data_IF_628641350541
#
_entry.id   IF_628641350541
#
_cell.length_a   1.000
_cell.length_b   1.000
_cell.length_c   1.000
_cell.angle_alpha   90.00
_cell.angle_beta   90.00
_cell.angle_gamma   90.00
#
_symmetry.space_group_name_H-M   'P 1'
#
loop_
_entity.id
_entity.type
_entity.pdbx_description
1 polymer ?
#
# COMPACT_ATOMS: atom_id res chain seq x y z
N UNK A 1 -22.10 12.05 -5.36
CA UNK A 1 -23.12 11.19 -4.13
C UNK A 1 -22.22 10.72 -3.01
N UNK A 2 -23.01 10.77 -1.89
CA UNK A 2 -22.54 11.05 -0.57
C UNK A 2 -22.18 8.99 -0.17
N UNK A 3 -21.44 9.07 0.71
CA UNK A 3 -21.62 7.36 1.29
C UNK A 3 -20.82 7.54 2.38
N UNK A 4 -21.32 6.31 3.53
CA UNK A 4 -20.76 5.50 4.65
C UNK A 4 -20.76 4.61 4.28
N UNK A 5 -19.73 3.50 5.11
CA UNK A 5 -19.25 2.34 5.73
C UNK A 5 -19.72 1.74 7.11
N UNK A 6 -20.58 0.52 7.20
CA UNK A 6 -20.56 0.41 8.27
C UNK A 6 -20.24 -1.10 8.50
N UNK A 7 -18.83 -1.20 9.30
CA UNK A 7 -18.06 -2.53 8.98
C UNK A 7 -19.04 -3.43 10.69
N UNK A 8 -19.06 -4.53 10.51
CA UNK A 8 -19.86 -5.69 11.35
C UNK A 8 -19.23 -6.88 11.64
N UNK A 9 -18.73 -6.53 13.06
CA UNK A 9 -18.16 -7.33 13.50
C UNK A 9 -17.21 -7.36 14.59
N UNK A 10 -18.09 -8.26 15.86
CA UNK A 10 -17.01 -7.89 17.20
C UNK A 10 -15.36 -7.84 17.31
N UNK A 11 -15.00 -8.74 16.46
CA UNK A 11 -13.25 -8.49 16.16
C UNK A 11 -13.09 -7.68 16.13
N UNK A 12 -13.54 -7.12 14.97
CA UNK A 12 -12.98 -5.58 14.71
C UNK A 12 -12.95 -4.32 15.86
N UNK A 13 -13.46 -4.25 16.50
CA UNK A 13 -14.14 -3.54 17.82
C UNK A 13 -12.64 -3.80 18.87
N UNK A 14 -12.32 -5.44 18.97
CA UNK A 14 -11.83 -5.86 19.86
C UNK A 14 -10.09 -5.82 19.22
N UNK A 15 -9.76 -5.24 18.56
CA UNK A 15 -8.94 -5.05 17.59
C UNK A 15 -7.94 -6.37 17.39
N UNK A 16 -8.65 -7.84 17.24
CA UNK A 16 -8.32 -9.69 16.95
C UNK A 16 -8.04 -9.15 15.50
N UNK A 17 -8.78 -8.14 14.86
CA UNK A 17 -8.55 -8.32 12.95
C UNK A 17 -8.33 -6.87 12.95
N UNK A 18 -7.99 -6.10 11.84
CA UNK A 18 -7.78 -5.18 11.11
C UNK A 18 -8.46 -4.86 10.07
N UNK A 19 -9.14 -3.77 10.50
CA UNK A 19 -10.81 -3.32 9.15
C UNK A 19 -9.94 -2.60 8.33
N UNK A 20 -9.33 -3.84 7.44
CA UNK A 20 -8.94 -3.42 5.61
C UNK A 20 -10.10 -3.35 4.56
N UNK A 21 -10.89 -3.82 5.04
CA UNK A 21 -12.64 -4.13 4.39
C UNK A 21 -12.80 -2.69 4.23
N UNK A 22 -12.88 -1.38 4.89
CA UNK A 22 -13.22 -0.30 5.15
C UNK A 22 -12.08 0.18 4.03
N UNK A 23 -11.11 0.42 4.18
CA UNK A 23 -9.63 0.92 3.39
C UNK A 23 -10.02 0.82 1.97
N UNK A 24 -9.94 -0.84 1.53
CA UNK A 24 -10.70 -1.09 -0.02
C UNK A 24 -11.84 -0.42 -0.53
N UNK A 25 -13.20 -0.79 0.47
CA UNK A 25 -13.90 0.12 -0.13
C UNK A 25 -14.22 1.98 -0.26
N UNK A 26 -13.39 2.20 0.60
CA UNK A 26 -13.27 4.11 0.77
C UNK A 26 -12.16 4.05 -0.43
N UNK A 27 -11.34 3.30 -0.97
CA UNK A 27 -10.50 3.46 -2.12
C UNK A 27 -11.06 3.55 -3.61
N UNK A 28 -12.39 2.43 -3.33
CA UNK A 28 -12.99 1.96 -4.37
C UNK A 28 -13.96 3.37 -4.32
N UNK A 29 -14.90 3.68 -3.44
CA UNK A 29 -15.62 5.34 -3.71
C UNK A 29 -15.37 6.25 -3.85
N UNK A 30 -13.81 6.22 -3.17
CA UNK A 30 -12.90 7.47 -3.80
C UNK A 30 -12.40 7.41 -5.35
N UNK A 31 -12.32 6.53 -5.84
CA UNK A 31 -12.24 6.50 -7.26
C UNK A 31 -13.27 6.43 -8.07
N UNK A 32 -14.40 6.36 -8.04
CA UNK A 32 -15.43 6.59 -8.58
C UNK A 32 -16.26 8.46 -7.91
N UNK A 33 -15.74 8.39 -7.38
CA UNK A 33 -16.26 10.61 -6.80
C UNK A 33 -16.92 10.16 -5.89
N UNK A 34 -17.12 9.63 -5.19
CA UNK A 34 -18.20 9.30 -4.01
C UNK A 34 -17.36 10.42 -2.47
N UNK A 35 -18.07 10.76 -2.01
CA UNK A 35 -17.77 11.75 -0.62
C UNK A 35 -17.63 10.68 0.45
N UNK A 36 -16.66 9.82 0.83
CA UNK A 36 -17.06 9.01 2.24
C UNK A 36 -16.91 10.22 3.31
N UNK A 37 -18.40 10.09 3.90
CA UNK A 37 -18.69 11.39 5.09
C UNK A 37 -17.82 10.01 6.52
N UNK A 38 -18.53 8.77 6.24
CA UNK A 38 -18.38 8.05 7.94
C UNK A 38 -17.67 7.17 7.29
N UNK A 39 -16.97 6.60 8.70
CA UNK A 39 -16.72 4.96 8.37
C UNK A 39 -17.15 4.17 10.13
N UNK A 40 -18.30 3.65 10.27
CA UNK A 40 -18.34 2.90 11.90
C UNK A 40 -18.02 1.61 11.76
N UNK A 41 -17.92 1.03 12.77
CA UNK A 41 -17.17 0.03 13.33
C UNK A 41 -17.99 -0.48 14.28
N UNK A 42 -19.55 -1.65 14.24
CA UNK A 42 -20.36 -2.15 14.97
C UNK A 42 -19.62 -3.53 15.33
N UNK A 43 -20.10 -4.07 16.57
CA UNK A 43 -20.40 -5.63 17.03
C UNK A 43 -21.30 -6.05 16.30
N UNK A 44 -21.39 -7.58 16.20
CA UNK A 44 -22.37 -8.57 15.78
C UNK A 44 -23.59 -8.62 17.19
N UNK A 45 -24.14 -7.35 16.96
CA UNK A 45 -25.96 -7.06 17.26
C UNK A 45 -26.84 -6.13 17.16
N UNK A 46 -27.83 -7.01 16.41
CA UNK A 46 -28.61 -5.97 15.39
C UNK A 46 -28.97 -4.40 16.20
N UNK A 47 -29.28 -4.42 17.13
CA UNK A 47 -29.78 -3.36 17.61
C UNK A 47 -28.69 -1.94 17.03
N UNK A 48 -27.56 -2.15 18.15
CA UNK A 48 -26.18 -1.53 17.61
C UNK A 48 -26.13 -1.03 15.98
N UNK A 49 -26.44 -2.05 15.10
CA UNK A 49 -26.43 -2.42 13.94
C UNK A 49 -27.29 -1.14 12.99
N UNK A 50 -28.63 -1.12 13.61
CA UNK A 50 -29.98 -0.39 13.61
C UNK A 50 -29.67 0.33 13.69
N UNK A 51 -29.36 1.21 14.79
CA UNK A 51 -29.11 2.43 15.30
C UNK A 51 -27.65 3.42 14.13
N UNK A 52 -27.13 2.20 13.83
CA UNK A 52 -26.20 2.71 13.11
C UNK A 52 -26.15 3.10 11.48
N UNK A 53 -27.00 1.91 11.09
CA UNK A 53 -27.75 2.10 9.44
C UNK A 53 -28.84 3.65 9.50
N UNK A 54 -29.57 3.28 10.55
CA UNK A 54 -30.88 4.48 10.34
C UNK A 54 -29.83 6.38 10.30
N UNK A 55 -28.84 5.99 11.22
CA UNK A 55 -27.99 7.45 11.22
C UNK A 55 -27.34 7.62 10.18
N UNK A 56 -26.41 6.81 9.20
CA UNK A 56 -25.93 6.78 8.09
C UNK A 56 -27.03 6.76 7.01
N UNK A 57 -28.06 6.28 6.80
CA UNK A 57 -29.88 6.70 5.67
C UNK A 57 -29.84 8.22 5.62
N UNK A 58 -29.43 8.48 7.23
CA UNK A 58 -30.03 10.19 7.05
C UNK A 58 -28.94 11.03 6.17
N UNK A 59 -28.11 10.72 6.30
CA UNK A 59 -26.68 11.22 5.87
C UNK A 59 -25.91 11.41 4.20
N UNK A 60 -26.30 9.83 4.01
CA UNK A 60 -25.37 9.52 2.56
C UNK A 60 -26.65 8.94 1.92
N UNK A 61 -26.30 8.96 0.58
CA UNK A 61 -27.25 8.21 -0.68
C UNK A 61 -26.53 6.95 -0.67
N UNK A 62 -25.44 6.14 -0.47
CA UNK A 62 -25.47 4.93 -0.47
C UNK A 62 -24.61 4.60 0.75
N UNK A 63 -25.40 3.58 1.91
CA UNK A 63 -24.50 2.98 2.93
C UNK A 63 -24.51 1.60 2.23
N UNK A 64 -22.34 1.44 2.62
CA UNK A 64 -22.15 0.06 2.57
C UNK A 64 -21.43 -0.81 3.86
N UNK A 65 -22.82 -1.48 4.01
CA UNK A 65 -22.03 -2.80 5.19
C UNK A 65 -20.96 -3.95 4.71
N UNK A 66 -20.03 -3.99 5.45
CA UNK A 66 -19.18 -5.05 5.70
C UNK A 66 -19.13 -5.95 6.53
N UNK A 67 -19.60 -7.63 6.58
CA UNK A 67 -19.62 -8.48 7.37
C UNK A 67 -21.01 -8.84 7.70
N UNK A 68 -21.01 -9.73 8.59
CA UNK A 68 -22.60 -10.74 9.29
C UNK A 68 -23.48 -11.13 8.19
N UNK A 69 -22.78 -11.93 6.70
CA UNK A 69 -23.76 -12.31 5.63
C UNK A 69 -23.62 -13.82 5.77
N UNK A 70 -22.43 -14.24 6.87
CA UNK A 70 -22.60 -15.98 7.23
C UNK A 70 -23.45 -16.75 7.18
N UNK A 71 -23.54 -17.82 7.42
CA UNK A 71 -24.99 -18.60 8.27
C UNK A 71 -25.45 -18.95 9.72
N UNK A 72 -24.45 -18.10 10.29
CA UNK A 72 -24.13 -18.15 12.11
C UNK A 72 -25.62 -17.20 12.61
N UNK A 73 -25.72 -17.30 13.80
CA UNK A 73 -27.10 -16.50 14.45
C UNK A 73 -26.22 -15.07 14.59
N UNK A 74 -25.54 -14.91 14.56
CA UNK A 74 -24.22 -13.40 14.52
C UNK A 74 -24.44 -13.07 13.48
N UNK A 75 -24.82 -13.67 12.07
CA UNK A 75 -24.53 -13.10 11.14
C UNK A 75 -25.91 -12.20 10.87
N UNK A 76 -26.16 -11.23 10.98
CA UNK A 76 -27.81 -10.57 11.33
C UNK A 76 -28.11 -9.47 10.69
N UNK A 77 -26.92 -9.12 9.26
CA UNK A 77 -26.27 -7.60 8.80
C UNK A 77 -27.84 -7.59 7.62
N UNK A 78 -28.14 -9.02 6.98
CA UNK A 78 -29.09 -8.85 6.38
C UNK A 78 -30.40 -8.15 6.74
N UNK A 79 -30.75 -9.38 7.29
CA UNK A 79 -31.85 -9.68 8.74
C UNK A 79 -32.18 -7.94 8.84
N UNK A 80 -31.05 -7.05 9.27
CA UNK A 80 -31.70 -5.91 9.77
C UNK A 80 -31.68 -4.69 8.79
N UNK A 81 -31.31 -5.06 7.90
CA UNK A 81 -30.89 -3.81 6.89
C UNK A 81 -32.60 -3.82 6.02
N UNK A 82 -32.95 -5.34 5.82
CA UNK A 82 -33.98 -5.91 5.38
C UNK A 82 -35.32 -5.24 6.58
N UNK A 83 -35.17 -5.27 7.70
CA UNK A 83 -36.12 -4.64 8.63
C UNK A 83 -36.08 -3.04 8.64
N UNK A 84 -35.11 -2.64 8.70
CA UNK A 84 -34.93 -0.79 8.29
C UNK A 84 -35.13 -0.32 7.30
N UNK A 85 -35.77 -0.54 6.24
CA UNK A 85 -35.76 -0.55 4.95
C UNK A 85 -37.45 -1.36 4.45
N UNK A 86 -37.69 -2.06 5.40
CA UNK A 86 -39.29 -2.68 4.99
C UNK A 86 -38.97 -3.20 4.08
N UNK A 87 -38.14 -3.94 3.69
CA UNK A 87 -37.91 -5.15 2.28
C UNK A 87 -37.72 -6.64 3.01
N UNK A 88 -38.98 -7.39 3.29
CA UNK A 88 -39.03 -8.62 3.64
C UNK A 88 -38.10 -9.36 2.88
N UNK A 89 -37.12 -10.43 3.58
CA UNK A 89 -36.26 -11.74 3.02
C UNK A 89 -37.15 -12.10 2.04
N UNK A 90 -36.92 -12.78 0.64
CA UNK A 90 -37.15 -13.55 -0.09
C UNK A 90 -36.25 -14.17 -0.64
N UNK A 91 -36.33 -15.95 -1.07
CA UNK A 91 -35.58 -16.83 -1.09
C UNK A 91 -35.10 -16.11 -3.02
N UNK A 92 -33.86 -15.65 -3.10
CA UNK A 92 -33.23 -15.39 -4.41
C UNK A 92 -32.72 -16.84 -4.89
N UNK A 93 -33.43 -17.67 -6.25
CA UNK A 93 -33.53 -18.73 -7.02
C UNK A 93 -31.90 -18.79 -7.55
N UNK A 94 -31.71 -17.48 -8.11
CA UNK A 94 -29.94 -17.84 -8.38
C UNK A 94 -28.84 -18.02 -7.49
N UNK A 95 -28.92 -17.53 -6.36
CA UNK A 95 -28.22 -17.34 -5.07
C UNK A 95 -28.40 -19.20 -4.38
N UNK A 96 -29.46 -19.51 -4.85
CA UNK A 96 -29.68 -21.04 -3.89
C UNK A 96 -29.07 -22.15 -4.93
N UNK A 97 -29.17 -21.29 -6.12
CA UNK A 97 -28.93 -22.50 -7.80
C UNK A 97 -27.04 -22.41 -7.18
N UNK A 98 -26.47 -21.82 -6.97
CA UNK A 98 -25.43 -21.74 -6.96
C UNK A 98 -25.16 -22.04 -5.38
N UNK A 99 -25.35 -22.00 -4.50
CA UNK A 99 -25.13 -22.23 -2.96
C UNK A 99 -25.17 -24.30 -3.50
N UNK A 100 -26.27 -24.70 -4.10
CA UNK A 100 -26.39 -25.86 -4.54
C UNK A 100 -25.04 -26.28 -5.53
N UNK A 101 -24.69 -25.79 -6.31
CA UNK A 101 -24.03 -26.05 -7.09
C UNK A 101 -21.82 -25.85 -6.23
N UNK A 102 -22.00 -24.97 -5.28
CA UNK A 102 -21.16 -25.10 -4.60
C UNK A 102 -20.58 -26.27 -3.58
N UNK A 103 -22.27 -26.71 -3.25
CA UNK A 103 -22.07 -27.79 -2.13
C UNK A 103 -22.25 -29.14 -2.79
N UNK A 104 -22.61 -29.24 -3.96
CA UNK A 104 -22.32 -30.42 -4.63
C UNK A 104 -23.49 -31.22 -4.28
N UNK A 105 -22.67 -32.60 -3.94
CA UNK A 105 -23.41 -33.67 -3.27
C UNK A 105 -23.40 -33.69 -1.99
N UNK A 106 -22.45 -32.64 -1.63
CA UNK A 106 -22.34 -32.68 0.02
C UNK A 106 -24.26 -31.88 0.73
N UNK A 107 -24.58 -31.85 1.62
CA UNK A 107 -25.62 -32.00 2.49
C UNK A 107 -25.46 -30.38 2.65
N UNK A 108 -26.54 -29.75 2.89
CA UNK A 108 -26.91 -28.20 3.23
C UNK A 108 -27.54 -27.81 3.94
N UNK A 109 -27.25 -27.19 5.02
CA UNK A 109 -27.64 -27.32 6.25
C UNK A 109 -28.77 -26.17 6.46
N UNK A 110 -29.78 -25.69 7.35
CA UNK A 110 -31.01 -25.14 7.05
C UNK A 110 -30.25 -23.90 6.98
N UNK A 111 -29.51 -23.48 8.21
CA UNK A 111 -28.76 -22.37 8.12
C UNK A 111 -28.27 -21.46 6.89
N UNK A 112 -27.34 -22.84 6.45
CA UNK A 112 -26.61 -22.01 5.11
C UNK A 112 -27.66 -21.48 3.70
N UNK A 113 -28.97 -21.95 4.06
CA UNK A 113 -29.68 -22.29 3.39
C UNK A 113 -30.38 -20.63 3.36
N UNK A 114 -29.90 -20.10 4.12
CA UNK A 114 -30.51 -18.48 4.55
C UNK A 114 -29.67 -17.72 3.84
N UNK A 115 -28.38 -18.21 3.56
CA UNK A 115 -27.67 -17.47 2.91
C UNK A 115 -28.26 -16.56 1.43
N UNK A 116 -29.40 -17.88 1.10
CA UNK A 116 -30.25 -17.59 -0.37
C UNK A 116 -31.27 -16.25 -0.11
N UNK A 117 -31.57 -16.19 0.64
CA UNK A 117 -32.63 -15.07 1.17
C UNK A 117 -32.19 -14.19 1.05
N UNK A 118 -32.57 -12.74 0.18
CA UNK A 118 -32.11 -11.91 0.40
C UNK A 118 -33.11 -10.83 0.02
N UNK A 119 -33.01 -9.30 0.25
CA UNK A 119 -34.74 -8.43 1.03
C UNK A 119 -34.64 -8.30 -0.52
N UNK A 120 -36.23 -8.10 -0.49
CA UNK A 120 -37.08 -7.32 -2.18
C UNK A 120 -36.78 -6.65 -2.39
N UNK A 121 -36.96 -6.84 -3.79
CA UNK A 121 -36.50 -5.89 -5.09
C UNK A 121 -34.85 -5.80 -4.64
N UNK A 122 -34.03 -6.09 -4.08
CA UNK A 122 -32.73 -5.75 -4.15
C UNK A 122 -31.90 -6.73 -5.53
N UNK A 123 -30.71 -6.50 -5.65
CA UNK A 123 -29.79 -6.40 -7.39
C UNK A 123 -28.99 -7.12 -6.29
N UNK A 124 -29.10 -8.70 -6.54
CA UNK A 124 -27.97 -9.53 -6.53
C UNK A 124 -26.22 -9.60 -6.85
N UNK A 125 -25.60 -9.65 -5.64
CA UNK A 125 -24.00 -9.86 -6.15
C UNK A 125 -23.76 -10.76 -6.40
N UNK A 126 -22.93 -12.04 -7.15
CA UNK A 126 -22.73 -13.10 -6.58
C UNK A 126 -21.33 -13.03 -6.53
N UNK A 127 -21.42 -14.28 -5.33
CA UNK A 127 -19.93 -14.03 -4.25
C UNK A 127 -19.30 -15.63 -5.82
N UNK A 128 -18.03 -15.47 -5.82
CA UNK A 128 -17.19 -16.70 -6.85
C UNK A 128 -16.48 -17.33 -5.39
N UNK A 129 -15.95 -16.23 -4.34
CA UNK A 129 -15.35 -17.22 -3.49
C UNK A 129 -15.89 -17.49 -2.49
N UNK A 130 -17.19 -17.48 -2.01
CA UNK A 130 -17.64 -18.00 -1.34
C UNK A 130 -19.23 -18.54 -1.47
N UNK A 131 -19.80 -18.88 -0.54
CA UNK A 131 -21.38 -18.82 -0.47
C UNK A 131 -22.41 -17.79 -0.25
N UNK A 132 -22.10 -16.70 0.67
CA UNK A 132 -22.85 -15.75 1.01
C UNK A 132 -22.89 -14.87 -0.41
N UNK A 133 -24.08 -14.38 -0.94
CA UNK A 133 -23.85 -13.51 -1.98
C UNK A 133 -23.79 -12.05 -1.56
N UNK A 134 -23.50 -11.27 -2.10
CA UNK A 134 -23.75 -9.65 -1.83
C UNK A 134 -25.17 -9.14 -2.45
N UNK A 135 -25.83 -8.32 -1.97
CA UNK A 135 -26.44 -7.59 -2.55
C UNK A 135 -26.78 -5.67 -2.46
N UNK A 136 -27.36 -4.96 -3.55
CA UNK A 136 -28.05 -3.55 -3.49
C UNK A 136 -29.17 -3.89 -3.03
N UNK A 137 -29.78 -2.80 -1.69
CA UNK A 137 -31.32 -2.87 -1.41
C UNK A 137 -31.45 -1.84 -1.53
N UNK A 138 -32.46 -1.24 -2.39
CA UNK A 138 -33.31 0.03 -2.73
C UNK A 138 -33.73 0.48 -1.21
N UNK A 139 -33.54 1.95 -1.04
CA UNK A 139 -33.75 3.05 0.07
C UNK A 139 -35.02 3.66 -0.25
N UNK A 140 -35.10 4.89 0.28
CA UNK A 140 -35.81 5.81 -0.61
C UNK A 140 -35.37 6.80 -1.91
N UNK A 141 -35.58 7.24 -2.82
CA UNK A 141 -35.58 7.62 -4.13
C UNK A 141 -33.79 7.80 -3.92
N UNK A 142 -33.19 7.39 -4.71
CA UNK A 142 -32.00 7.78 -4.58
C UNK A 142 -31.03 6.98 -3.79
N UNK A 143 -31.41 6.32 -2.97
CA UNK A 143 -30.91 5.59 -2.04
C UNK A 143 -30.28 4.88 -2.05
N UNK A 144 -28.89 4.00 -1.82
CA UNK A 144 -29.28 2.30 -1.43
C UNK A 144 -28.34 1.87 -0.57
N UNK A 145 -28.50 0.67 0.07
CA UNK A 145 -27.69 0.01 0.69
C UNK A 145 -27.08 -1.60 0.35
N UNK A 146 -25.60 -1.52 0.38
CA UNK A 146 -24.84 -2.52 -0.07
C UNK A 146 -24.78 -3.33 0.83
N UNK A 147 -24.55 -4.67 0.86
CA UNK A 147 -24.14 -5.46 1.74
C UNK A 147 -23.26 -6.68 0.99
N UNK A 148 -22.13 -6.66 1.92
CA UNK A 148 -20.53 -7.06 1.24
C UNK A 148 -20.04 -8.07 2.43
N UNK A 149 -19.47 -9.28 1.96
CA UNK A 149 -19.21 -10.34 2.96
C UNK A 149 -17.71 -9.89 3.48
N UNK A 150 -17.63 -10.22 4.89
CA UNK A 150 -16.51 -9.73 5.54
C UNK A 150 -15.33 -10.37 5.05
N UNK A 151 -14.99 -11.70 4.95
CA UNK A 151 -13.34 -11.69 4.40
C UNK A 151 -13.29 -10.88 3.24
N UNK A 152 -11.70 -10.41 3.16
CA UNK A 152 -11.69 -9.91 1.96
C UNK A 152 -11.47 -10.53 0.94
N UNK A 153 -10.87 -11.99 0.86
CA UNK A 153 -10.97 -12.86 -0.08
C UNK A 153 -12.52 -13.22 -1.35
N UNK A 154 -13.64 -12.44 -0.56
CA UNK A 154 -14.93 -12.39 -1.09
C UNK A 154 -15.06 -11.09 -0.97
N UNK A 155 -14.95 -10.16 -0.29
CA UNK A 155 -15.42 -8.54 -0.97
C UNK A 155 -14.37 -7.94 -1.86
N UNK A 156 -13.26 -8.38 -2.19
CA UNK A 156 -12.58 -7.44 -3.49
C UNK A 156 -13.34 -7.84 -4.08
N UNK A 157 -13.01 -9.14 -5.39
CA UNK A 157 -13.83 -9.89 -6.01
C UNK A 157 -15.33 -9.15 -6.80
N UNK A 158 -15.87 -9.14 -5.34
CA UNK A 158 -17.50 -8.70 -5.51
C UNK A 158 -17.67 -7.32 -5.35
N UNK A 159 -16.68 -6.29 -4.78
CA UNK A 159 -16.54 -5.18 -5.06
C UNK A 159 -16.16 -4.50 -6.66
N UNK A 160 -14.72 -5.46 -6.91
CA UNK A 160 -14.69 -4.91 -8.55
C UNK A 160 -15.72 -5.87 -9.24
N UNK A 161 -16.37 -6.76 -9.20
CA UNK A 161 -16.99 -7.25 -10.69
C UNK A 161 -18.24 -6.91 -10.47
N UNK A 162 -19.14 -6.38 -9.39
CA UNK A 162 -20.48 -6.19 -9.50
C UNK A 162 -20.32 -4.90 -8.67
N UNK A 163 -20.08 -4.04 -7.64
CA UNK A 163 -20.12 -2.90 -6.82
C UNK A 163 -19.60 -2.01 -7.75
N UNK A 164 -18.56 -1.87 -8.30
CA UNK A 164 -18.06 -0.65 -8.70
C UNK A 164 -18.57 -0.77 -10.22
N UNK A 165 -19.43 -1.74 -10.86
CA UNK A 165 -20.10 -1.37 -12.20
C UNK A 165 -21.65 -1.27 -11.83
N UNK A 166 -22.15 -1.78 -10.96
CA UNK A 166 -22.89 -1.21 -10.37
C UNK A 166 -23.32 0.32 -9.88
N UNK A 167 -22.21 0.87 -8.76
CA UNK A 167 -22.04 2.69 -8.60
C UNK A 167 -21.69 3.27 -9.29
N UNK A 168 -21.01 3.01 -10.29
CA UNK A 168 -20.87 3.94 -12.17
C UNK A 168 -21.98 4.36 -12.56
N UNK A 169 -22.84 3.39 -12.56
CA UNK A 169 -24.09 3.30 -13.61
C UNK A 169 -25.44 4.29 -12.63
N UNK A 170 -24.59 4.54 -11.45
CA UNK A 170 -25.57 5.77 -10.67
C UNK A 170 -24.79 6.96 -10.53
N UNK A 171 -23.58 6.95 -10.88
CA UNK A 171 -22.82 8.49 -10.76
C UNK A 171 -22.64 8.81 -12.06
N UNK A 172 -22.85 10.57 -11.94
CA UNK A 172 -23.07 10.90 -12.93
C UNK A 172 -21.90 11.70 -13.67
N UNK A 173 -20.53 11.21 -12.74
CA UNK A 173 -19.44 12.14 -13.08
C UNK A 173 -18.37 11.08 -12.71
N UNK A 174 -17.39 10.94 -13.75
CA UNK A 174 -16.29 10.15 -13.40
C UNK A 174 -14.84 11.00 -12.55
N UNK A 175 -13.96 10.03 -11.59
CA UNK A 175 -13.01 10.41 -11.40
C UNK A 175 -11.21 10.03 -11.99
N UNK A 176 -10.50 10.53 -12.50
CA UNK A 176 -9.07 10.46 -12.65
C UNK A 176 -8.75 10.95 -10.84
N UNK A 177 -7.62 9.86 -10.91
CA UNK A 177 -7.07 9.91 -9.92
C UNK A 177 -5.68 9.34 -9.95
N UNK A 178 -4.69 10.12 -9.57
CA UNK A 178 -2.94 10.01 -9.76
C UNK A 178 -2.12 10.26 -8.38
N UNK A 179 -1.38 9.13 -8.10
CA UNK A 179 -0.39 9.02 -6.81
C UNK A 179 0.79 9.65 -7.67
N UNK A 180 1.45 10.70 -7.25
CA UNK A 180 2.76 11.29 -7.26
C UNK A 180 3.92 10.69 -6.27
N UNK A 181 4.32 9.74 -6.48
CA UNK A 181 5.31 9.31 -5.30
C UNK A 181 6.59 10.08 -5.17
N UNK A 182 7.13 10.29 -3.90
CA UNK A 182 8.52 10.82 -3.94
C UNK A 182 9.43 10.03 -2.58
N UNK A 183 10.24 9.85 -2.71
CA UNK A 183 11.11 9.81 -1.52
C UNK A 183 12.32 10.76 -1.49
N UNK A 184 12.69 10.72 0.06
CA UNK A 184 14.02 11.65 0.34
C UNK A 184 13.45 13.39 0.32
N UNK A 185 12.07 13.71 0.49
CA UNK A 185 11.29 14.73 0.85
C UNK A 185 10.51 14.77 1.60
N UNK A 186 9.97 15.47 2.68
CA UNK A 186 9.48 15.78 3.94
C UNK A 186 7.88 16.46 3.41
N UNK A 187 6.60 16.18 4.01
CA UNK A 187 5.25 16.40 3.66
C UNK A 187 5.63 18.11 3.45
N UNK A 188 5.91 18.68 4.64
CA UNK A 188 5.77 19.77 4.50
C UNK A 188 6.98 20.93 3.36
N UNK A 189 7.82 20.40 3.27
CA UNK A 189 8.73 20.80 1.97
C UNK A 189 8.21 20.13 0.76
N UNK A 190 7.47 19.42 0.46
CA UNK A 190 6.80 19.18 -0.81
C UNK A 190 5.55 20.21 -0.72
N UNK A 191 4.63 20.03 0.07
CA UNK A 191 3.45 21.44 0.40
C UNK A 191 3.62 22.35 0.03
N UNK A 192 5.16 23.24 0.59
CA UNK A 192 5.36 24.27 0.51
C UNK A 192 6.00 24.64 -1.40
N UNK A 193 6.40 23.75 -1.87
CA UNK A 193 6.51 23.68 -3.84
C UNK A 193 5.38 23.47 -4.30
N UNK A 194 4.25 22.78 -4.00
CA UNK A 194 3.52 22.66 -4.49
C UNK A 194 2.05 23.70 -4.09
N UNK A 195 2.29 24.71 -3.28
CA UNK A 195 1.18 25.47 -2.37
C UNK A 195 -0.16 25.86 -3.58
N UNK A 196 0.62 26.31 -4.46
CA UNK A 196 -0.30 27.18 -5.15
C UNK A 196 -1.24 26.18 -6.30
N UNK A 197 -0.90 24.82 -6.05
CA UNK A 197 -1.67 23.90 -6.83
C UNK A 197 -2.60 23.27 -5.91
N UNK A 198 -2.14 23.57 -4.75
CA UNK A 198 -3.56 22.80 -3.59
C UNK A 198 -4.50 23.99 -4.03
N UNK A 199 -4.58 25.17 -3.86
CA UNK A 199 -5.75 25.72 -4.00
C UNK A 199 -6.74 25.24 -4.51
N UNK A 200 -6.63 25.03 -6.15
CA UNK A 200 -7.51 24.19 -6.85
C UNK A 200 -8.77 23.06 -6.61
N UNK A 201 -9.69 23.85 -6.82
CA UNK A 201 -11.04 23.09 -6.77
C UNK A 201 -10.84 21.87 -7.23
N UNK A 202 -10.88 21.53 -8.48
CA UNK A 202 -10.32 20.36 -9.54
C UNK A 202 -10.01 20.58 -10.44
N UNK A 203 -8.59 20.07 -10.75
CA UNK A 203 -8.20 18.71 -9.74
C UNK A 203 -7.89 19.16 -8.40
N UNK A 204 -7.82 18.45 -7.64
CA UNK A 204 -7.62 18.85 -5.96
C UNK A 204 -6.08 18.32 -5.91
N UNK A 205 -5.22 18.89 -5.13
CA UNK A 205 -4.07 18.22 -5.02
C UNK A 205 -3.49 18.05 -3.75
N UNK A 206 -3.77 17.24 -2.83
CA UNK A 206 -3.10 17.08 -1.59
C UNK A 206 -1.54 16.28 -1.30
N UNK A 207 -1.10 16.76 -0.72
CA UNK A 207 0.27 15.60 0.35
C UNK A 207 -0.21 14.69 1.57
N UNK A 208 0.48 13.46 1.17
CA UNK A 208 0.04 13.00 1.93
C UNK A 208 1.43 11.86 2.61
N UNK A 209 1.97 11.95 3.66
CA UNK A 209 2.62 11.35 4.32
C UNK A 209 2.23 9.56 4.76
N UNK A 210 3.38 8.83 4.51
CA UNK A 210 3.59 7.20 4.37
C UNK A 210 4.77 7.16 4.81
N UNK A 211 4.90 5.68 5.30
CA UNK A 211 5.77 5.09 6.26
C UNK A 211 7.62 5.12 4.95
N UNK A 212 8.14 6.01 5.77
CA UNK A 212 9.09 6.69 5.46
C UNK A 212 9.05 7.37 3.49
N UNK A 213 7.86 7.45 3.14
CA UNK A 213 8.11 7.97 1.52
C UNK A 213 6.77 9.16 1.80
N UNK A 214 6.94 9.95 0.90
CA UNK A 214 5.04 10.79 0.99
C UNK A 214 4.78 10.89 -0.84
N UNK A 215 3.70 10.89 -0.98
CA UNK A 215 3.20 11.19 -2.21
C UNK A 215 2.17 12.32 -2.17
N UNK A 216 1.81 13.06 -3.46
CA UNK A 216 1.05 13.64 -4.23
C UNK A 216 -0.16 13.50 -4.63
N UNK A 217 -1.41 12.69 -3.84
CA UNK A 217 -2.57 12.98 -5.23
C UNK A 217 -3.03 14.20 -5.87
N UNK A 218 -3.11 13.49 -6.73
CA UNK A 218 -4.04 14.61 -7.89
C UNK A 218 -5.26 14.33 -8.19
N UNK A 219 -6.27 14.24 -8.27
CA UNK A 219 -7.63 14.28 -8.34
C UNK A 219 -8.54 15.36 -8.99
N UNK A 220 -9.21 14.96 -10.49
CA UNK A 220 -10.34 15.19 -11.29
C UNK A 220 -11.17 14.69 -11.67
N UNK A 221 -12.32 15.75 -11.46
CA UNK A 221 -13.75 14.99 -11.79
C UNK A 221 -14.44 15.43 -13.15
N UNK A 222 -14.94 14.24 -13.63
CA UNK A 222 -15.51 15.20 -15.04
C UNK A 222 -16.43 13.93 -15.54
N UNK A 223 -17.25 14.93 -16.85
CA UNK A 223 -18.33 13.61 -17.82
C UNK A 223 -17.80 12.41 -17.80
N UNK A 224 -16.44 12.12 -18.22
CA UNK A 224 -15.72 10.78 -18.29
C UNK A 224 -14.23 10.64 -17.94
N UNK A 225 -14.17 9.91 -18.16
CA UNK A 225 -12.77 9.17 -18.09
C UNK A 225 -11.47 9.81 -18.74
N UNK A 226 -11.70 10.20 -20.09
CA UNK A 226 -10.67 10.83 -21.08
C UNK A 226 -10.83 12.54 -20.43
N UNK A 227 -12.39 12.75 -19.89
CA UNK A 227 -11.91 14.39 -19.96
C UNK A 227 -11.56 14.25 -18.20
N UNK A 228 -11.34 13.68 -17.44
CA UNK A 228 -10.96 13.64 -16.28
C UNK A 228 -9.35 13.37 -16.12
N UNK A 229 -9.21 12.80 -16.91
CA UNK A 229 -7.34 12.60 -17.37
C UNK A 229 -7.06 13.14 -18.00
N UNK A 230 -7.34 14.44 -18.95
CA UNK A 230 -7.20 15.69 -19.37
C UNK A 230 -7.09 16.69 -18.72
N UNK A 231 -7.93 17.12 -17.74
CA UNK A 231 -7.98 17.72 -16.40
C UNK A 231 -6.88 17.51 -15.51
N UNK A 232 -6.40 16.20 -15.31
CA UNK A 232 -5.68 15.40 -14.22
C UNK A 232 -4.08 15.87 -14.89
N UNK A 233 -4.20 15.78 -15.92
CA UNK A 233 -2.15 15.20 -16.65
C UNK A 233 -1.23 16.59 -16.22
N UNK A 234 -1.87 17.90 -17.15
CA UNK A 234 -1.05 19.03 -16.79
C UNK A 234 -0.68 19.71 -15.00
N UNK A 235 -1.68 19.06 -13.98
CA UNK A 235 -1.47 18.88 -12.87
C UNK A 235 -0.41 18.46 -12.56
N UNK A 236 -0.51 16.87 -12.57
CA UNK A 236 0.29 15.83 -12.37
C UNK A 236 1.88 15.98 -12.97
N UNK A 237 1.55 16.71 -14.50
CA UNK A 237 3.19 17.43 -14.52
C UNK A 237 3.71 18.70 -14.16
N UNK A 238 2.84 19.46 -13.91
CA UNK A 238 3.60 20.57 -12.75
C UNK A 238 4.15 19.93 -11.64
N UNK A 239 3.01 19.06 -10.60
CA UNK A 239 3.71 18.49 -9.62
C UNK A 239 5.11 17.77 -9.68
N UNK A 240 5.29 16.75 -10.53
CA UNK A 240 6.52 16.36 -11.15
C UNK A 240 7.31 16.83 -11.46
N UNK A 241 7.19 18.54 -12.23
CA UNK A 241 8.76 19.59 -12.68
C UNK A 241 8.80 20.01 -11.23
N UNK A 242 8.04 20.60 -10.18
CA UNK A 242 8.16 21.22 -8.94
C UNK A 242 8.86 20.52 -8.10
N UNK A 243 8.68 19.11 -7.65
CA UNK A 243 9.07 17.99 -7.27
C UNK A 243 10.47 17.70 -7.27
N UNK A 244 10.89 17.40 -8.83
CA UNK A 244 12.08 17.43 -9.29
C UNK A 244 12.46 15.68 -9.36
N UNK A 245 13.68 15.61 -8.79
CA UNK A 245 14.53 13.83 -8.84
C UNK A 245 14.16 13.63 -7.58
N UNK A 246 13.13 14.11 -6.84
CA UNK A 246 12.25 13.34 -5.38
C UNK A 246 11.23 12.39 -5.79
N UNK A 247 10.83 12.67 -7.40
CA UNK A 247 9.71 11.64 -7.52
C UNK A 247 10.00 10.63 -8.51
N UNK A 248 9.17 9.83 -8.00
CA UNK A 248 10.16 8.21 -8.36
C UNK A 248 8.99 7.47 -9.36
N UNK A 249 7.81 7.50 -9.51
CA UNK A 249 6.70 7.64 -10.24
C UNK A 249 5.25 7.80 -10.08
N UNK A 250 4.66 8.02 -11.23
CA UNK A 250 2.82 7.97 -10.42
C UNK A 250 2.40 6.62 -10.94
N UNK A 251 1.76 6.47 -9.87
CA UNK A 251 0.81 5.53 -9.78
C UNK A 251 1.70 3.86 -9.90
N UNK A 252 2.73 4.09 -9.33
CA UNK A 252 3.57 2.88 -9.46
C UNK A 252 3.39 2.24 -7.41
N UNK A 253 3.68 0.76 -7.44
CA UNK A 253 3.28 0.14 -6.16
C UNK A 253 3.67 0.78 -5.19
N UNK A 254 6.01 1.30 -5.38
CA UNK A 254 6.53 1.29 -4.49
C UNK A 254 8.10 1.70 -5.42
N UNK A 255 8.94 1.81 -4.85
CA UNK A 255 10.53 2.06 -5.27
C UNK A 255 11.01 0.95 -5.80
N UNK A 256 10.46 -0.41 -5.16
CA UNK A 256 10.83 -1.97 -5.69
C UNK A 256 10.74 -1.90 -7.17
N UNK A 257 9.10 -1.62 -7.48
CA UNK A 257 8.82 -1.70 -8.44
C UNK A 257 9.32 -1.48 -9.38
N UNK A 258 9.80 0.13 -9.46
CA UNK A 258 10.43 1.05 -10.37
C UNK A 258 11.67 0.39 -10.62
N UNK A 259 12.51 -0.04 -9.53
CA UNK A 259 13.88 -0.31 -9.67
C UNK A 259 13.98 -2.01 -10.60
N UNK A 260 12.43 -2.68 -10.26
CA UNK A 260 13.18 -3.65 -11.15
C UNK A 260 12.63 -3.52 -12.44
N UNK A 261 11.65 -3.01 -12.84
CA UNK A 261 11.55 -2.37 -14.16
C UNK A 261 12.42 -1.79 -14.76
N UNK A 262 13.06 -1.06 -14.34
CA UNK A 262 14.36 0.01 -14.79
C UNK A 262 15.60 -1.34 -15.01
N UNK A 263 15.84 -2.19 -13.86
CA UNK A 263 16.82 -3.15 -13.96
C UNK A 263 16.25 -3.82 -15.45
N UNK A 264 15.04 -4.14 -15.67
CA UNK A 264 14.74 -5.32 -16.59
C UNK A 264 15.20 -4.04 -18.10
N UNK A 265 14.08 -3.23 -18.15
CA UNK A 265 14.23 -1.87 -19.13
C UNK A 265 16.24 -2.29 -20.06
N UNK A 266 17.16 -1.84 -18.57
CA UNK A 266 18.45 -1.97 -18.88
C UNK A 266 18.98 -3.31 -19.34
N UNK A 267 18.61 -4.17 -18.95
CA UNK A 267 19.12 -5.88 -18.62
C UNK A 267 20.26 -5.80 -18.03
N UNK A 268 20.02 -5.20 -16.76
CA UNK A 268 20.96 -5.16 -15.79
C UNK A 268 20.63 -6.26 -14.66
N UNK A 269 21.74 -6.63 -13.76
CA UNK A 269 21.21 -7.40 -13.02
C UNK A 269 21.65 -7.25 -11.43
N UNK A 270 21.17 -7.38 -10.50
CA UNK A 270 21.39 -6.65 -9.02
C UNK A 270 21.94 -7.92 -7.73
N UNK A 271 22.73 -7.73 -7.43
CA UNK A 271 22.94 -9.07 -5.99
C UNK A 271 22.93 -7.88 -4.80
N UNK A 272 22.54 -8.40 -3.64
CA UNK A 272 22.21 -7.82 -2.32
C UNK A 272 23.20 -8.11 -1.37
N UNK A 273 24.00 -7.27 -0.43
CA UNK A 273 24.37 -8.12 0.78
C UNK A 273 23.84 -7.09 1.88
N UNK A 274 22.84 -8.03 2.84
CA UNK A 274 22.37 -7.23 4.00
C UNK A 274 23.22 -7.61 4.84
N UNK A 275 22.75 -6.52 6.57
CA UNK A 275 22.98 -6.94 7.45
C UNK A 275 21.65 -6.55 8.30
N UNK A 276 22.03 -5.18 9.01
CA UNK A 276 20.62 -4.92 9.55
C UNK A 276 19.35 -5.06 9.24
N UNK A 277 19.41 -4.59 8.07
CA UNK A 277 17.99 -4.59 7.14
C UNK A 277 17.94 -6.93 7.15
N UNK A 278 18.35 -7.59 7.34
CA UNK A 278 18.03 -8.83 7.67
C UNK A 278 17.13 -9.91 6.21
N UNK A 279 17.45 -9.40 5.53
CA UNK A 279 16.78 -10.01 4.53
C UNK A 279 15.24 -8.72 3.85
N UNK A 280 14.73 -7.58 4.10
CA UNK A 280 14.18 -7.06 4.21
C UNK A 280 14.18 -6.59 2.42
N UNK A 281 15.75 -5.92 2.47
CA UNK A 281 15.32 -5.06 0.75
C UNK A 281 15.24 -6.57 -0.36
N UNK A 282 16.00 -7.91 0.24
CA UNK A 282 15.80 -9.06 -0.72
C UNK A 282 14.29 -9.30 -0.70
N UNK A 283 13.68 -9.25 -0.08
CA UNK A 283 12.02 -9.34 0.12
C UNK A 283 11.44 -8.55 -1.12
N UNK A 284 11.39 -7.07 -0.24
CA UNK A 284 11.10 -6.09 -1.15
C UNK A 284 10.82 -6.32 -2.80
N UNK A 285 12.14 -6.65 -3.03
CA UNK A 285 12.53 -7.02 -4.40
C UNK A 285 11.58 -8.35 -5.01
N UNK A 286 11.73 -9.32 -4.05
CA UNK A 286 11.31 -10.39 -4.58
C UNK A 286 9.77 -10.86 -4.81
N UNK A 287 9.26 -9.57 -4.36
CA UNK A 287 7.70 -9.08 -4.10
C UNK A 287 7.19 -8.96 -5.01
N UNK A 288 8.19 -8.53 -6.40
CA UNK A 288 7.55 -8.21 -7.42
C UNK A 288 7.91 -9.09 -8.43
N UNK A 289 6.38 -8.92 -9.24
CA UNK A 289 6.81 -9.50 -10.43
C UNK A 289 7.76 -9.74 -11.13
N UNK A 290 8.53 -10.84 -11.67
CA UNK A 290 9.35 -10.73 -12.90
C UNK A 290 10.59 -10.15 -12.01
N UNK A 291 10.92 -10.10 -11.10
CA UNK A 291 12.35 -10.29 -9.94
C UNK A 291 13.25 -11.45 -10.45
N UNK A 292 12.89 -12.25 -10.48
CA UNK A 292 14.10 -13.55 -10.98
C UNK A 292 14.53 -12.83 -12.36
N UNK A 293 14.55 -12.30 -12.92
CA UNK A 293 14.52 -12.16 -14.37
C UNK A 293 15.91 -11.31 -13.99
N UNK A 294 15.83 -10.36 -12.47
CA UNK A 294 17.07 -9.14 -12.94
C UNK A 294 17.66 -9.44 -11.03
N UNK A 295 17.51 -10.51 -10.58
CA UNK A 295 17.66 -10.58 -8.69
C UNK A 295 18.21 -11.68 -9.07
N UNK A 296 19.61 -12.53 -8.75
CA UNK A 296 20.28 -13.43 -8.82
C UNK A 296 20.35 -13.92 -7.06
N UNK A 297 20.65 -13.20 -6.42
CA UNK A 297 21.55 -13.03 -5.10
C UNK A 297 21.20 -12.06 -4.10
N UNK A 298 20.48 -12.62 -3.37
CA UNK A 298 20.50 -12.12 -1.92
C UNK A 298 20.85 -12.35 -0.68
N UNK A 299 21.90 -12.01 -0.56
CA UNK A 299 22.68 -12.54 1.27
C UNK A 299 22.71 -11.87 2.67
N UNK A 300 22.17 -12.28 3.48
CA UNK A 300 22.31 -12.11 5.07
C UNK A 300 23.22 -12.62 5.21
N UNK A 301 24.37 -12.04 5.31
CA UNK A 301 25.80 -11.62 6.13
C UNK A 301 25.80 -11.05 7.35
N UNK A 302 25.21 -11.66 8.28
CA UNK A 302 24.35 -10.96 9.63
C UNK A 302 25.73 -11.15 10.42
N UNK A 303 26.66 -12.13 10.72
CA UNK A 303 27.86 -12.33 11.41
C UNK A 303 29.12 -11.78 10.65
N UNK A 304 30.46 -11.17 11.34
CA UNK A 304 31.60 -11.34 10.79
C UNK A 304 31.91 -11.86 9.57
N UNK A 305 31.66 -13.56 10.32
CA UNK A 305 32.66 -14.45 9.43
C UNK A 305 31.88 -14.72 8.22
N UNK A 306 30.39 -14.67 8.06
CA UNK A 306 29.61 -14.55 6.87
C UNK A 306 30.13 -13.33 6.10
N UNK A 307 30.40 -12.11 6.62
CA UNK A 307 31.13 -10.80 5.55
C UNK A 307 32.02 -11.37 5.05
N UNK A 308 32.89 -12.26 5.67
CA UNK A 308 34.82 -12.43 4.87
C UNK A 308 34.15 -13.39 3.93
N UNK A 309 33.85 -14.50 4.81
CA UNK A 309 33.40 -15.64 3.66
C UNK A 309 33.04 -15.74 2.24
N UNK A 310 31.19 -14.98 2.81
CA UNK A 310 30.51 -15.05 1.42
C UNK A 310 30.92 -14.01 0.53
N UNK A 311 31.08 -12.83 1.08
CA UNK A 311 31.56 -11.39 0.38
C UNK A 311 33.23 -11.04 0.29
N UNK A 312 34.37 -11.96 0.72
CA UNK A 312 35.75 -11.26 0.95
C UNK A 312 35.94 -10.11 1.75
N UNK A 313 35.01 -10.05 2.30
CA UNK A 313 35.23 -8.51 3.46
C UNK A 313 36.80 -9.28 4.27
N UNK A 314 37.40 -8.30 3.91
CA UNK A 314 38.69 -8.30 4.88
C UNK A 314 38.72 -8.50 6.37
N UNK A 315 39.39 -9.43 7.00
CA UNK A 315 38.94 -9.35 8.33
C UNK A 315 39.54 -8.43 9.10
N UNK A 316 40.58 -7.90 8.57
CA UNK A 316 41.86 -6.46 8.94
C UNK A 316 40.76 -5.10 8.94
N UNK A 317 39.64 -5.11 8.42
CA UNK A 317 38.73 -3.89 7.81
C UNK A 317 37.56 -3.99 9.04
N UNK A 318 37.15 -5.34 9.36
CA UNK A 318 35.93 -5.35 10.47
C UNK A 318 37.11 -5.76 11.83
N UNK A 319 38.31 -5.74 11.85
CA UNK A 319 38.70 -5.76 13.22
C UNK A 319 39.34 -4.01 13.32
N UNK A 320 39.39 -3.32 12.41
CA UNK A 320 39.71 -2.10 12.61
C UNK A 320 38.95 -1.01 12.58
N UNK A 321 37.78 -1.23 11.74
CA UNK A 321 36.35 -0.37 11.75
C UNK A 321 35.68 -1.19 12.25
N UNK A 322 35.31 -2.06 12.44
CA UNK A 322 34.10 -2.85 12.98
C UNK A 322 33.16 -3.16 11.86
N UNK A 323 31.83 -3.74 12.24
CA UNK A 323 30.93 -4.41 11.31
C UNK A 323 30.31 -3.04 10.78
N UNK A 324 29.64 -2.62 11.19
CA UNK A 324 29.38 -0.80 10.58
C UNK A 324 29.96 0.21 10.80
N UNK A 325 30.54 0.16 9.74
CA UNK A 325 31.71 1.58 9.18
C UNK A 325 31.37 1.05 7.51
N UNK A 326 31.55 2.56 6.89
CA UNK A 326 31.84 2.79 5.72
C UNK A 326 32.26 1.95 4.66
N UNK A 327 33.49 1.66 5.37
CA UNK A 327 34.70 0.99 4.04
C UNK A 327 33.63 -0.72 4.51
N UNK A 328 33.08 -0.94 5.20
CA UNK A 328 32.64 -2.32 5.40
C UNK A 328 31.27 -2.65 4.52
N UNK A 329 30.76 -1.13 4.19
CA UNK A 329 29.50 -1.37 3.68
C UNK A 329 30.00 -1.31 2.47
N UNK A 330 31.17 -0.60 1.73
CA UNK A 330 31.62 -0.77 0.64
C UNK A 330 32.19 -2.30 0.16
N UNK A 331 32.79 -2.93 0.85
CA UNK A 331 33.20 -3.69 0.97
C UNK A 331 32.15 -5.16 0.54
N UNK A 332 31.02 -4.90 1.22
CA UNK A 332 30.31 -5.54 0.88
C UNK A 332 29.13 -5.68 -0.03
N UNK A 333 28.88 -4.37 -0.90
CA UNK A 333 28.81 -3.53 -2.31
C UNK A 333 29.40 -4.69 -3.31
N UNK A 334 30.74 -4.44 -2.94
CA UNK A 334 31.87 -5.12 -4.33
C UNK A 334 31.76 -6.37 -3.99
N UNK A 335 31.82 -6.79 -3.00
CA UNK A 335 32.26 -8.07 -2.79
C UNK A 335 30.86 -9.17 -3.56
N UNK A 336 29.45 -8.85 -3.01
CA UNK A 336 28.31 -9.18 -3.80
C UNK A 336 28.22 -8.69 -5.09
N UNK A 337 28.74 -7.32 -5.78
CA UNK A 337 28.63 -7.47 -7.21
C UNK A 337 29.59 -8.98 -7.92
N UNK A 338 30.91 -8.55 -7.56
CA UNK A 338 31.84 -9.34 -8.62
C UNK A 338 31.56 -10.81 -7.87
N UNK A 339 31.38 -11.47 -6.84
CA UNK A 339 31.62 -12.61 -6.53
C UNK A 339 30.22 -13.87 -7.08
N UNK A 340 29.13 -12.85 -7.18
CA UNK A 340 28.29 -13.46 -8.16
C UNK A 340 28.04 -13.21 -9.47
N UNK A 341 28.76 -12.06 -10.01
CA UNK A 341 28.76 -11.75 -11.67
C UNK A 341 27.43 -10.54 -11.39
N UNK A 342 27.14 -9.79 -10.89
CA UNK A 342 26.35 -8.57 -11.44
C UNK A 342 26.67 -7.60 -11.72
N UNK A 343 25.31 -6.74 -12.43
CA UNK A 343 26.11 -5.36 -12.87
C UNK A 343 26.21 -4.38 -11.69
N UNK A 344 25.07 -4.80 -10.56
CA UNK A 344 25.18 -4.10 -9.36
C UNK A 344 24.94 -4.79 -8.22
N UNK A 345 25.87 -3.93 -6.80
CA UNK A 345 25.94 -4.69 -6.02
C UNK A 345 24.97 -3.80 -4.56
N UNK A 346 24.74 -4.36 -4.00
CA UNK A 346 23.98 -3.56 -2.70
C UNK A 346 24.65 -3.82 -1.56
N UNK A 347 25.07 -3.26 -0.79
CA UNK A 347 25.79 -3.43 0.59
C UNK A 347 25.11 -2.72 1.59
N UNK A 348 24.66 -3.15 2.71
CA UNK A 348 24.05 -2.65 3.97
C UNK A 348 24.23 -2.95 4.98
N UNK A 349 24.95 -2.13 6.08
CA UNK A 349 25.34 -2.59 7.08
C UNK A 349 24.88 -1.54 8.17
N UNK A 350 24.65 -1.62 9.60
CA UNK A 350 24.14 -0.83 10.39
C UNK A 350 23.81 -0.94 11.97
N UNK A 351 23.43 -0.07 12.65
CA UNK A 351 22.53 -0.49 14.20
C UNK A 351 21.20 0.16 13.76
N UNK A 352 20.71 -1.13 14.33
CA UNK A 352 18.71 -0.83 13.57
C UNK A 352 18.46 -0.69 15.13
N UNK A 353 18.77 -1.19 16.05
CA UNK A 353 18.34 -0.88 17.86
C UNK A 353 17.40 -1.93 18.24
N UNK A 354 16.89 -1.74 19.30
CA UNK A 354 17.16 -0.61 20.12
C UNK A 354 17.85 -0.69 21.09
N UNK A 355 19.21 -1.62 21.10
CA UNK A 355 20.10 -1.61 21.75
C UNK A 355 21.38 -1.83 20.65
N UNK A 356 22.60 -1.81 21.15
CA UNK A 356 23.91 -2.32 20.80
C UNK A 356 24.45 -0.79 19.64
N UNK A 357 24.05 0.13 19.71
CA UNK A 357 24.61 1.57 19.59
C UNK A 357 25.58 2.12 20.91
N UNK A 358 26.48 2.98 20.19
CA UNK A 358 27.41 3.67 21.02
C UNK A 358 27.81 5.18 20.59
N UNK A 359 28.54 5.67 21.38
CA UNK A 359 28.26 7.56 20.66
C UNK A 359 29.28 7.65 19.61
N UNK A 360 29.49 6.85 19.25
CA UNK A 360 29.90 6.97 17.64
C UNK A 360 29.58 6.49 16.40
N UNK A 361 28.53 5.33 16.69
CA UNK A 361 27.71 4.31 16.36
C UNK A 361 26.65 4.08 16.93
N UNK A 362 25.58 5.38 16.81
CA UNK A 362 24.39 5.57 17.79
C UNK A 362 22.96 4.79 16.68
N UNK A 363 22.02 3.98 17.34
CA UNK A 363 21.07 3.35 17.55
C UNK A 363 20.47 4.16 15.97
N UNK A 364 20.21 3.51 14.61
CA UNK A 364 19.87 4.03 13.94
C UNK A 364 21.00 4.91 12.45
N UNK A 365 22.28 4.77 13.10
CA UNK A 365 23.04 4.73 12.38
C UNK A 365 23.14 3.43 11.01
N UNK A 366 23.00 3.94 9.80
CA UNK A 366 23.23 2.60 8.88
C UNK A 366 24.04 3.13 7.57
N UNK A 367 25.16 2.38 6.86
CA UNK A 367 25.68 2.61 5.82
C UNK A 367 25.20 1.99 4.70
N UNK A 368 24.42 2.51 3.12
CA UNK A 368 24.25 1.99 2.66
C UNK A 368 25.24 2.32 1.07
N UNK A 369 25.74 1.20 0.53
CA UNK A 369 26.70 1.45 -0.37
C UNK A 369 26.10 0.68 -2.12
N UNK A 370 26.32 1.36 -3.35
CA UNK A 370 26.14 0.67 -4.51
C UNK A 370 27.36 0.78 -4.82
N UNK A 371 27.75 -0.43 -5.48
CA UNK A 371 28.74 -1.00 -6.82
C UNK A 371 28.34 -1.12 -7.42
N UNK A 372 28.86 -0.68 -9.10
CA UNK A 372 29.09 -0.82 -10.46
C UNK A 372 30.16 -0.82 -10.74
N UNK A 373 30.47 -1.31 -11.80
CA UNK A 373 31.91 -1.89 -13.06
C UNK A 373 32.70 -0.82 -12.66
N UNK A 374 32.13 0.77 -12.80
CA UNK A 374 33.22 1.64 -12.37
C UNK A 374 32.95 2.92 -11.30
N UNK A 375 32.11 2.65 -10.32
CA UNK A 375 32.11 3.28 -9.23
C UNK A 375 31.65 2.78 -8.00
N UNK A 376 31.73 3.08 -6.42
CA UNK A 376 31.14 2.67 -5.76
C UNK A 376 30.28 3.89 -5.42
N UNK A 377 29.23 4.05 -4.70
CA UNK A 377 28.73 5.63 -4.03
C UNK A 377 28.43 4.84 -2.44
N UNK A 378 28.64 5.88 -1.55
CA UNK A 378 27.91 5.55 -0.35
C UNK A 378 26.93 6.71 0.06
N UNK A 379 25.76 6.03 1.34
CA UNK A 379 24.86 6.38 1.76
C UNK A 379 25.16 6.76 3.47
N UNK A 380 25.53 7.88 3.86
CA UNK A 380 25.05 7.66 5.35
C UNK A 380 23.57 7.86 6.19
N UNK A 381 22.90 7.33 6.70
CA UNK A 381 22.00 7.03 7.60
C UNK A 381 22.44 7.66 8.94
N UNK A 382 22.04 8.71 9.24
CA UNK A 382 22.26 8.92 10.95
C UNK A 382 21.21 9.61 11.46
N UNK A 383 20.25 9.09 13.10
CA UNK A 383 19.58 9.27 13.26
C UNK A 383 19.62 10.89 13.50
N UNK A 384 18.31 11.80 13.57
CA UNK A 384 18.40 13.12 13.84
C UNK A 384 17.31 13.22 15.21
N UNK A 385 18.02 12.83 15.74
CA UNK A 385 17.49 12.95 17.63
C UNK A 385 15.87 12.40 18.07
N UNK A 386 15.50 11.21 16.97
CA UNK A 386 14.61 10.83 16.97
C UNK A 386 14.51 9.09 16.74
N UNK A 387 14.42 8.20 17.79
CA UNK A 387 14.82 6.90 16.99
C UNK A 387 13.54 6.52 16.80
N UNK A 388 13.35 5.99 15.72
CA UNK A 388 11.58 5.57 15.71
C UNK A 388 11.48 3.91 15.30
N UNK A 389 12.40 3.29 15.68
CA UNK A 389 12.18 1.63 16.00
C UNK A 389 13.10 1.31 15.19
N UNK A 390 13.64 0.08 15.44
CA UNK A 390 14.04 -1.04 14.57
C UNK A 390 13.32 -1.19 13.18
N UNK A 391 12.02 -1.48 13.29
CA UNK A 391 11.40 -2.03 11.79
C UNK A 391 11.19 -0.41 10.96
N UNK A 392 11.47 0.85 11.32
CA UNK A 392 11.56 2.29 10.77
C UNK A 392 13.15 1.90 10.11
N UNK A 393 13.90 1.64 11.29
CA UNK A 393 15.39 2.04 11.04
C UNK A 393 15.57 1.25 9.34
N UNK A 394 15.42 -0.08 9.42
CA UNK A 394 15.41 -1.34 8.39
C UNK A 394 14.79 -1.00 7.52
N UNK A 395 13.51 -0.15 7.13
CA UNK A 395 12.93 0.19 6.26
C UNK A 395 13.35 1.53 5.52
N UNK A 396 13.85 2.14 6.03
CA UNK A 396 14.22 3.29 5.75
C UNK A 396 15.37 3.46 4.90
N UNK A 397 16.46 2.11 5.72
CA UNK A 397 17.89 1.44 4.69
C UNK A 397 17.45 1.31 3.72
N UNK A 398 16.59 0.39 3.81
CA UNK A 398 16.09 -0.51 1.92
C UNK A 398 15.71 0.68 1.16
N UNK A 399 14.73 1.43 1.79
CA UNK A 399 14.44 2.80 1.00
C UNK A 399 15.47 3.42 -0.32
N UNK A 400 16.43 3.24 0.95
CA UNK A 400 18.00 4.36 0.69
C UNK A 400 18.24 3.61 -0.71
N UNK A 401 18.93 2.58 -0.32
CA UNK A 401 19.11 1.88 -1.25
C UNK A 401 18.52 1.08 -2.73
N UNK A 402 17.05 1.28 -2.58
CA UNK A 402 16.38 1.77 -3.62
C UNK A 402 16.37 2.66 -4.71
N UNK A 403 16.77 3.74 -3.77
CA UNK A 403 16.51 5.41 -4.23
C UNK A 403 18.25 5.67 -4.57
N UNK A 404 19.40 4.95 -4.45
CA UNK A 404 20.08 5.29 -4.80
C UNK A 404 20.38 4.13 -6.27
N UNK A 405 20.38 2.93 -6.34
CA UNK A 405 19.79 2.68 -7.29
C UNK A 405 19.30 3.12 -8.41
N UNK A 406 18.06 3.46 -8.10
CA UNK A 406 17.19 3.99 -9.12
C UNK A 406 17.70 5.17 -9.79
N UNK A 407 18.19 6.49 -8.93
CA UNK A 407 18.70 7.46 -9.32
C UNK A 407 20.20 7.09 -10.50
N UNK A 408 21.15 6.14 -10.01
CA UNK A 408 21.89 5.93 -10.45
C UNK A 408 21.52 5.14 -12.19
N UNK A 409 20.87 4.68 -12.30
CA UNK A 409 20.10 4.06 -13.53
C UNK A 409 19.51 5.21 -14.43
N UNK A 410 18.61 6.10 -13.74
CA UNK A 410 18.27 7.97 -14.38
C UNK A 410 19.60 8.56 -14.97
N UNK A 411 20.24 8.52 -14.52
CA UNK A 411 21.91 9.08 -14.98
C UNK A 411 21.26 10.86 -13.84
N UNK A 412 20.83 10.68 -13.02
CA UNK A 412 20.92 11.47 -11.75
C UNK A 412 21.93 11.49 -10.84
N UNK A 413 22.63 12.49 -10.72
CA UNK A 413 23.63 12.46 -9.70
C UNK A 413 23.22 11.68 -8.34
N UNK A 414 24.11 10.95 -7.89
CA UNK A 414 23.87 10.27 -6.82
C UNK A 414 24.26 11.06 -5.47
N UNK A 415 24.88 12.18 -6.07
CA UNK A 415 25.60 13.12 -5.09
C UNK A 415 24.81 14.46 -4.91
N UNK A 416 23.53 14.42 -5.17
CA UNK A 416 22.38 15.97 -5.29
C UNK A 416 22.15 16.14 -3.86
N UNK A 417 22.82 17.41 -3.53
CA UNK A 417 22.96 17.82 -1.94
C UNK A 417 21.19 18.42 -2.01
N UNK A 418 20.24 17.35 -1.24
CA UNK A 418 18.86 18.10 -0.78
C UNK A 418 19.29 18.93 0.07
N UNK A 419 18.89 20.07 -0.54
CA UNK A 419 18.51 21.63 -0.44
C UNK A 419 17.34 21.63 0.83
N UNK A 420 17.34 21.70 1.79
CA UNK A 420 16.78 21.80 3.12
C UNK A 420 17.41 21.70 4.66
N UNK A 421 17.10 22.53 5.45
CA UNK A 421 17.31 22.07 7.12
C UNK A 421 16.81 20.56 7.38
N UNK A 422 16.51 19.95 6.66
CA UNK A 422 15.55 18.67 7.06
C UNK A 422 16.97 17.31 6.76
N UNK A 423 17.59 17.86 5.33
CA UNK A 423 18.36 16.87 5.23
C UNK A 423 19.79 17.21 5.53
N UNK A 424 20.03 17.55 7.09
CA UNK A 424 21.04 17.59 7.34
C UNK A 424 22.10 16.68 7.81
N UNK A 425 21.73 15.41 7.69
CA UNK A 425 22.13 13.56 8.01
C UNK A 425 22.65 12.87 6.97
N UNK A 426 22.37 13.48 5.49
CA UNK A 426 22.76 12.98 4.35
C UNK A 426 23.79 12.87 3.71
N UNK A 427 24.88 12.52 3.76
CA UNK A 427 26.13 12.55 2.73
C UNK A 427 26.12 11.73 1.80
N UNK A 428 26.61 12.06 0.40
CA UNK A 428 26.95 11.37 -0.96
C UNK A 428 28.19 11.76 -1.12
N UNK A 429 29.39 10.56 -0.95
CA UNK A 429 29.88 10.65 -1.73
C UNK A 429 31.01 9.53 -2.81
N UNK A 430 31.24 9.88 -4.41
CA UNK A 430 32.15 9.12 -5.31
C UNK A 430 33.24 8.63 -4.47
N UNK A 431 33.89 7.58 -4.70
CA UNK A 431 35.08 7.27 -4.44
C UNK A 431 35.26 6.49 -5.43
#
# INVERSE_FOLDING_TARGET
>A
MRAEIISVGTELLLGHTINTDAAHVGRALSALGMDLLQVHTVGDNAGRLEAALREALNCADVVITTGGLGPTDDDMTKETVARVLGAPLEEHKDSLRRLREYFGSRPIAANQLKQAWLPRGSTAFPNRAGTAPGCAVPGKPGQWVILLPGPPSELLPMLEDSVMPFLQRMGGAVIASFMVRTFGIGEGSAALRIADLTEGANPTVAPYASDAEMFVRVTAKAENAEAAEALAKPVVDAVRGRLGDVVYGVNVSGLEAVVVEQLRQHRRSLAIAESCTGGLLAKRITDQPGASEVFGYGLITYANEAKTRLLGVPEEQLACYGAVSPQVARSMAVGVRERYGADYGLGITGVAGPGGGTEEKPVGLVYVALSCSNAIWLRVLRPQGRYLGREWTRRLASSHALDMLRRHMAGSACGGRMGGRAAAGLSFSAA
#
